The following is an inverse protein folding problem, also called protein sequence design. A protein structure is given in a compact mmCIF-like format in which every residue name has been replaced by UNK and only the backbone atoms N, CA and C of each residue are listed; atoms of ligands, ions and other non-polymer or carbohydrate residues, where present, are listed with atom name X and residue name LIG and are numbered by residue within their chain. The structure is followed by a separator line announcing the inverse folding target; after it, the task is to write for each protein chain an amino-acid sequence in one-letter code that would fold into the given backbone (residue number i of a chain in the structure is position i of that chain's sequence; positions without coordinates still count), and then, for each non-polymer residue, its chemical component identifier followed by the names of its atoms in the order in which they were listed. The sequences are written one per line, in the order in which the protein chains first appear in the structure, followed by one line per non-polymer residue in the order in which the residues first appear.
data_IF_561202624348
#
_entry.id   IF_561202624348
#
_cell.length_a   1.000
_cell.length_b   1.000
_cell.length_c   1.000
_cell.angle_alpha   90.00
_cell.angle_beta   90.00
_cell.angle_gamma   90.00
#
_symmetry.space_group_name_H-M   'P 1'
#
loop_
_entity.id
_entity.type
_entity.pdbx_description
1 polymer ?
#
# COMPACT_ATOMS: atom_id res chain seq x y z
N UNK A 1 -45.15 42.20 -3.83
CA UNK A 1 -44.04 41.30 -4.73
C UNK A 1 -42.38 41.60 -4.68
N UNK A 2 -42.25 43.03 -4.21
CA UNK A 2 -40.72 43.67 -5.14
C UNK A 2 -39.86 42.57 -3.47
N UNK A 3 -40.27 42.69 -2.72
CA UNK A 3 -39.26 42.51 -1.21
C UNK A 3 -39.13 40.62 -1.16
N UNK A 4 -40.23 40.06 -2.14
CA UNK A 4 -40.19 38.04 -2.15
C UNK A 4 -38.86 38.26 -3.14
N UNK A 5 -38.37 39.30 -4.05
CA UNK A 5 -38.26 38.88 -5.63
C UNK A 5 -36.74 39.21 -5.21
N UNK A 6 -36.34 40.39 -4.41
CA UNK A 6 -34.91 40.81 -3.67
C UNK A 6 -34.82 40.25 -2.95
N UNK A 7 -35.05 39.08 -1.97
CA UNK A 7 -34.67 37.86 -1.06
C UNK A 7 -34.43 36.47 -2.11
N UNK A 8 -35.00 36.39 -3.30
CA UNK A 8 -34.74 35.06 -4.10
C UNK A 8 -33.78 35.19 -4.74
N UNK A 9 -33.67 36.54 -5.34
CA UNK A 9 -32.04 37.06 -6.32
C UNK A 9 -31.00 37.58 -5.11
N UNK A 10 -30.88 37.52 -3.71
CA UNK A 10 -29.89 37.58 -2.94
C UNK A 10 -29.64 36.06 -1.99
N UNK A 11 -30.38 35.53 -2.22
CA UNK A 11 -30.27 33.62 -1.80
C UNK A 11 -30.09 32.70 -3.49
N UNK A 12 -30.09 33.03 -4.80
CA UNK A 12 -29.33 32.88 -5.64
C UNK A 12 -27.71 33.23 -5.61
N UNK A 13 -27.43 34.84 -5.80
CA UNK A 13 -25.96 34.98 -5.77
C UNK A 13 -25.65 34.78 -4.51
N UNK A 14 -26.29 34.35 -3.31
CA UNK A 14 -25.38 33.77 -2.09
C UNK A 14 -24.86 32.10 -2.43
N UNK A 15 -26.06 31.47 -3.39
CA UNK A 15 -25.37 30.19 -3.88
C UNK A 15 -24.51 29.72 -4.96
N UNK A 16 -24.14 30.84 -5.71
CA UNK A 16 -23.10 31.09 -7.09
C UNK A 16 -21.55 31.61 -6.82
N UNK A 17 -21.67 32.09 -5.01
CA UNK A 17 -20.71 32.14 -4.83
C UNK A 17 -19.52 30.82 -3.82
N UNK A 18 -20.43 29.77 -3.44
CA UNK A 18 -19.92 28.56 -2.76
C UNK A 18 -19.40 27.82 -4.50
N UNK A 19 -20.03 28.26 -5.42
CA UNK A 19 -19.61 26.99 -6.86
C UNK A 19 -18.06 27.25 -7.27
N UNK A 20 -17.29 27.96 -7.01
CA UNK A 20 -15.92 28.12 -7.58
C UNK A 20 -14.83 28.19 -6.27
N UNK A 21 -14.62 27.40 -5.44
CA UNK A 21 -13.79 26.90 -4.36
C UNK A 21 -13.16 25.90 -5.04
N UNK A 22 -12.07 26.17 -5.99
CA UNK A 22 -11.25 24.93 -6.66
C UNK A 22 -10.61 23.84 -5.93
N UNK A 23 -10.54 22.84 -5.97
CA UNK A 23 -9.70 21.97 -5.05
C UNK A 23 -8.87 21.87 -4.51
N UNK A 24 -7.42 22.86 -5.41
CA UNK A 24 -6.27 23.76 -4.61
C UNK A 24 -6.84 24.95 -3.59
N UNK A 25 -7.80 25.08 -3.42
CA UNK A 25 -8.08 25.89 -2.18
C UNK A 25 -8.20 25.08 -1.21
N UNK A 26 -8.04 23.82 -0.55
CA UNK A 26 -8.31 22.90 0.19
C UNK A 26 -6.84 22.72 0.74
N UNK A 27 -6.05 23.14 0.23
CA UNK A 27 -4.21 23.02 0.73
C UNK A 27 -4.56 23.51 1.73
N UNK A 28 -3.65 22.80 3.15
CA UNK A 28 -3.20 23.81 4.23
C UNK A 28 -1.93 24.40 3.40
N UNK A 29 -1.69 26.02 4.51
CA UNK A 29 -0.48 26.75 4.12
C UNK A 29 0.67 25.87 4.72
N UNK A 30 1.38 26.07 3.77
CA UNK A 30 3.42 25.46 4.55
C UNK A 30 3.42 25.92 5.77
N UNK A 31 4.07 25.20 6.53
CA UNK A 31 4.32 25.73 7.69
C UNK A 31 5.94 25.05 7.99
N UNK A 32 6.24 23.76 7.91
CA UNK A 32 7.24 23.26 8.04
C UNK A 32 6.98 21.92 7.41
N UNK A 33 8.45 21.42 7.44
CA UNK A 33 8.48 19.76 7.22
C UNK A 33 9.64 19.36 8.22
N UNK A 34 9.53 19.49 9.72
CA UNK A 34 10.41 19.30 10.23
C UNK A 34 9.61 18.49 11.23
N UNK A 35 9.86 17.01 11.38
CA UNK A 35 9.41 16.49 11.75
C UNK A 35 8.98 16.44 13.76
N UNK A 36 8.23 16.05 13.51
CA UNK A 36 7.55 16.03 15.60
C UNK A 36 7.63 14.59 16.15
N UNK A 37 8.38 14.61 17.20
CA UNK A 37 8.39 13.46 18.39
C UNK A 37 7.18 12.91 18.62
N UNK A 38 6.82 11.94 18.38
CA UNK A 38 5.48 10.99 18.59
C UNK A 38 5.72 10.07 19.56
N UNK A 39 6.68 9.18 19.64
CA UNK A 39 7.41 8.73 20.35
C UNK A 39 6.58 7.14 20.05
N UNK A 40 6.48 6.61 18.27
CA UNK A 40 5.81 5.53 17.70
C UNK A 40 6.85 4.72 17.27
N UNK A 41 8.02 5.15 17.76
CA UNK A 41 9.33 4.45 17.27
C UNK A 41 10.53 4.87 16.13
N UNK A 42 10.33 5.77 15.96
CA UNK A 42 10.78 6.06 15.05
C UNK A 42 12.06 7.25 15.71
N UNK A 43 13.47 7.30 14.93
CA UNK A 43 14.35 8.50 15.32
C UNK A 43 13.84 9.45 14.29
N UNK A 44 14.30 10.79 15.14
CA UNK A 44 14.16 11.80 14.59
C UNK A 44 15.59 12.06 14.33
N UNK A 45 15.69 13.03 13.03
CA UNK A 45 17.22 13.27 12.83
C UNK A 45 16.92 14.75 11.18
N UNK A 46 17.53 15.62 11.44
CA UNK A 46 17.53 16.78 10.59
C UNK A 46 18.27 16.70 8.97
N UNK A 47 17.81 16.90 7.91
CA UNK A 47 18.28 16.77 6.66
C UNK A 47 19.80 16.58 6.69
N UNK A 48 20.71 17.56 7.27
CA UNK A 48 22.31 17.77 6.96
C UNK A 48 22.92 16.83 7.77
N UNK A 49 22.48 16.69 9.26
CA UNK A 49 22.74 15.15 9.49
C UNK A 49 22.87 14.04 8.69
N UNK A 50 21.99 13.74 8.01
CA UNK A 50 21.75 12.74 7.48
C UNK A 50 22.16 13.25 5.88
N UNK A 51 22.92 14.11 5.40
CA UNK A 51 23.83 14.10 4.48
C UNK A 51 22.80 14.82 3.46
N UNK A 52 21.66 15.13 3.66
CA UNK A 52 20.45 15.64 2.22
C UNK A 52 20.67 17.24 2.33
N UNK A 53 20.76 18.02 1.55
CA UNK A 53 20.70 19.44 1.46
C UNK A 53 19.30 19.94 1.82
N UNK A 54 19.63 20.52 2.85
CA UNK A 54 18.42 21.03 3.74
C UNK A 54 17.61 22.27 2.73
N UNK A 55 18.23 22.96 2.27
CA UNK A 55 17.93 24.14 1.63
C UNK A 55 17.33 23.42 0.22
N UNK A 56 17.89 22.45 -0.53
CA UNK A 56 16.93 22.44 -1.56
C UNK A 56 15.83 21.39 -1.11
N UNK A 57 15.56 20.24 0.07
CA UNK A 57 14.84 19.72 0.53
C UNK A 57 13.38 21.17 0.82
N UNK A 58 13.44 21.61 1.64
CA UNK A 58 12.76 22.51 1.73
C UNK A 58 12.26 23.73 0.68
N UNK A 59 12.78 23.56 -0.31
CA UNK A 59 12.32 23.78 -2.08
C UNK A 59 11.01 22.66 -2.40
N UNK A 60 11.77 21.46 -2.37
CA UNK A 60 10.67 19.99 -2.93
C UNK A 60 9.46 20.73 -1.98
N UNK A 61 9.83 20.75 -0.27
CA UNK A 61 8.11 20.86 0.00
C UNK A 61 7.44 22.34 -0.53
N UNK A 62 8.29 23.40 -0.63
CA UNK A 62 7.47 24.44 -1.06
C UNK A 62 6.68 24.09 -2.78
N UNK A 63 7.51 23.49 -3.85
CA UNK A 63 6.99 22.57 -4.71
C UNK A 63 5.78 21.75 -3.84
N UNK A 64 5.33 21.00 -3.53
CA UNK A 64 4.77 19.84 -3.01
C UNK A 64 3.34 20.78 -2.44
N UNK A 65 3.28 21.46 -1.75
CA UNK A 65 2.54 22.29 -1.15
C UNK A 65 1.41 23.36 -2.22
N UNK A 66 2.87 23.97 -3.42
CA UNK A 66 2.21 25.08 -3.99
C UNK A 66 1.88 24.42 -5.50
N UNK A 67 2.30 23.46 -5.57
CA UNK A 67 1.96 23.02 -7.24
C UNK A 67 0.73 21.96 -7.43
N UNK A 68 0.03 22.59 -8.17
CA UNK A 68 -1.67 22.18 -8.55
C UNK A 68 -1.89 21.01 -8.85
N UNK A 69 -0.76 20.58 -10.01
CA UNK A 69 -0.79 19.20 -10.51
C UNK A 69 -0.55 17.79 -9.00
N UNK A 70 -0.11 18.13 -8.27
CA UNK A 70 -0.19 17.74 -6.56
C UNK A 70 -1.12 17.50 -5.75
N UNK A 71 -2.24 18.61 -6.11
CA UNK A 71 -3.48 18.66 -5.53
C UNK A 71 -4.30 17.34 -4.30
N UNK A 72 -4.03 16.67 -5.31
CA UNK A 72 -4.60 15.03 -4.38
C UNK A 72 -3.58 14.98 -3.38
N UNK A 73 -2.41 14.87 -3.16
CA UNK A 73 -1.39 14.62 -2.13
C UNK A 73 -1.96 15.11 -0.69
N UNK A 74 -1.81 14.26 0.15
CA UNK A 74 -1.88 14.23 1.25
C UNK A 74 -0.58 14.40 2.08
N UNK A 75 0.02 13.73 1.77
CA UNK A 75 1.63 13.96 2.87
C UNK A 75 2.77 13.17 1.87
N UNK A 76 3.69 14.18 2.40
CA UNK A 76 5.10 13.39 1.94
C UNK A 76 6.11 13.16 3.19
N UNK A 77 6.62 12.49 3.22
CA UNK A 77 7.47 11.91 4.07
C UNK A 77 8.79 11.39 3.95
N UNK A 78 10.28 11.91 4.46
CA UNK A 78 11.40 11.34 3.81
C UNK A 78 12.01 10.79 5.25
N UNK A 79 12.86 9.52 4.98
CA UNK A 79 13.48 8.74 5.78
C UNK A 79 14.91 8.29 5.60
N UNK A 80 16.20 8.89 6.01
CA UNK A 80 17.29 8.79 5.49
C UNK A 80 17.64 8.14 6.85
N UNK A 81 19.19 6.90 6.46
CA UNK A 81 19.87 6.16 7.34
C UNK A 81 18.50 5.95 8.34
N UNK A 82 17.33 5.67 8.44
CA UNK A 82 16.45 4.87 9.50
C UNK A 82 15.97 5.91 10.57
N UNK A 83 16.21 6.96 10.09
CA UNK A 83 15.70 8.52 10.73
C UNK A 83 14.18 9.42 9.49
N UNK A 84 13.63 9.19 10.50
CA UNK A 84 12.52 10.74 9.74
C UNK A 84 13.31 11.75 9.89
N UNK A 85 13.39 12.24 8.71
CA UNK A 85 13.89 13.87 9.28
C UNK A 85 13.45 14.69 7.82
N UNK A 86 12.25 14.43 7.46
CA UNK A 86 11.17 15.69 6.94
C UNK A 86 10.08 14.63 6.70
N UNK A 87 8.70 15.70 6.93
CA UNK A 87 7.31 15.05 7.46
C UNK A 87 6.40 16.56 6.61
N UNK A 88 5.22 16.36 5.77
CA UNK A 88 4.66 17.27 5.47
C UNK A 88 2.81 16.94 5.44
N UNK A 89 1.89 17.70 5.89
CA UNK A 89 0.63 17.22 5.26
C UNK A 89 -0.51 17.95 4.68
N UNK A 90 -0.98 18.15 3.41
CA UNK A 90 -1.00 19.19 3.00
C UNK A 90 -2.61 19.37 2.82
N UNK A 91 -3.35 18.07 3.19
CA UNK A 91 -4.76 18.84 3.55
C UNK A 91 -5.23 18.49 5.16
N UNK A 92 -5.09 17.60 5.63
CA UNK A 92 -5.10 17.55 6.94
C UNK A 92 -4.48 16.77 8.07
N UNK A 93 -4.04 18.09 9.05
CA UNK A 93 -2.79 17.61 10.40
C UNK A 93 -2.73 16.52 10.90
N UNK A 94 -4.33 16.01 11.08
CA UNK A 94 -4.39 14.83 11.54
C UNK A 94 -3.99 13.38 10.98
N UNK A 95 -3.64 13.79 9.72
CA UNK A 95 -3.14 12.46 8.75
C UNK A 95 -2.03 11.83 9.44
N UNK A 96 -1.53 12.56 10.36
CA UNK A 96 0.03 11.97 10.87
C UNK A 96 -0.33 10.71 12.34
N UNK A 97 -1.90 10.71 12.56
CA UNK A 97 -2.01 9.97 13.74
C UNK A 97 -3.45 9.17 13.07
N UNK A 98 -4.84 9.86 11.94
CA UNK A 98 -5.51 9.38 11.87
C UNK A 98 -5.13 8.19 10.86
N UNK A 99 -5.36 6.80 10.57
CA UNK A 99 -4.99 5.93 9.90
C UNK A 99 -5.88 6.41 8.12
N UNK A 100 -5.63 6.21 7.29
CA UNK A 100 -6.60 6.11 5.88
C UNK A 100 -6.11 4.91 5.63
N UNK A 101 -7.37 4.33 4.28
CA UNK A 101 -7.00 3.68 3.55
C UNK A 101 -5.55 3.34 2.68
N UNK A 102 -4.94 1.99 3.01
CA UNK A 102 -3.55 1.82 2.16
C UNK A 102 -3.86 0.95 0.96
N UNK A 103 -4.64 0.50 0.59
CA UNK A 103 -5.25 0.15 -0.70
C UNK A 103 -4.40 -1.19 -1.05
N UNK A 104 -3.76 -1.04 -2.08
CA UNK A 104 -3.03 -2.64 -2.54
C UNK A 104 -1.71 -2.36 -1.81
N UNK A 105 -1.49 -1.41 -1.03
CA UNK A 105 -0.16 -1.42 -0.03
C UNK A 105 -0.19 -2.80 1.05
N UNK A 106 -1.17 -3.18 1.06
CA UNK A 106 -1.81 -3.97 2.21
C UNK A 106 -1.51 -5.50 1.40
N UNK A 107 -1.23 -5.53 0.18
CA UNK A 107 -0.69 -7.01 -0.89
C UNK A 107 1.10 -7.03 0.01
N UNK A 108 1.49 -6.37 0.34
CA UNK A 108 3.31 -6.48 0.57
C UNK A 108 3.41 -6.62 2.00
N UNK A 109 2.11 -6.16 2.62
CA UNK A 109 1.83 -6.69 4.15
C UNK A 109 1.67 -8.13 4.06
N UNK A 110 0.80 -8.53 3.01
CA UNK A 110 0.85 -9.73 3.50
C UNK A 110 1.87 -10.86 3.06
N UNK A 111 2.53 -10.00 1.96
CA UNK A 111 3.90 -11.13 1.30
C UNK A 111 5.05 -10.81 2.86
N UNK A 112 5.05 -9.17 3.73
CA UNK A 112 5.63 -9.78 4.85
C UNK A 112 5.26 -11.58 5.74
N UNK A 113 3.87 -11.28 6.29
CA UNK A 113 3.18 -12.23 6.72
C UNK A 113 3.68 -13.67 6.70
N UNK A 114 3.14 -13.68 5.11
CA UNK A 114 3.79 -14.73 4.18
C UNK A 114 4.97 -15.06 5.05
N UNK A 115 6.34 -14.51 5.13
CA UNK A 115 7.42 -14.85 5.69
C UNK A 115 7.63 -15.43 6.71
N UNK A 116 6.46 -14.27 7.78
CA UNK A 116 6.32 -14.75 9.08
C UNK A 116 6.02 -16.16 9.19
N UNK A 117 4.69 -16.55 8.22
CA UNK A 117 4.02 -17.78 8.25
C UNK A 117 5.26 -18.90 8.08
N UNK A 118 5.79 -18.63 7.20
CA UNK A 118 6.92 -20.24 7.27
C UNK A 118 8.04 -20.44 8.06
N UNK A 119 8.51 -19.20 9.04
CA UNK A 119 8.85 -18.93 10.11
C UNK A 119 8.13 -19.47 11.25
N UNK A 120 6.97 -19.61 11.39
CA UNK A 120 6.63 -20.16 12.67
C UNK A 120 5.47 -21.52 11.65
N UNK A 121 6.14 -21.83 11.12
CA UNK A 121 5.35 -22.95 10.07
C UNK A 121 3.77 -23.38 10.13
N UNK A 122 3.04 -21.85 9.98
CA UNK A 122 1.92 -21.87 9.71
C UNK A 122 1.67 -22.47 8.57
N UNK A 123 2.56 -21.58 7.54
CA UNK A 123 2.66 -22.73 5.28
C UNK A 123 4.12 -23.22 5.97
N UNK A 124 4.69 -24.18 6.01
CA UNK A 124 5.61 -25.30 5.44
C UNK A 124 6.23 -24.42 4.08
N UNK A 125 6.07 -24.49 3.28
CA UNK A 125 6.59 -24.12 1.78
C UNK A 125 5.89 -23.05 1.10
N UNK A 126 6.38 -22.46 0.23
CA UNK A 126 5.96 -21.49 -0.69
C UNK A 126 5.71 -22.07 -1.96
N UNK A 127 6.07 -23.67 -2.06
CA UNK A 127 5.80 -24.61 -2.87
C UNK A 127 4.99 -25.39 -2.59
N UNK A 128 4.21 -25.23 -1.31
CA UNK A 128 2.96 -25.89 -1.32
C UNK A 128 1.88 -25.81 -2.22
N UNK A 129 1.02 -26.64 -2.42
CA UNK A 129 -0.35 -26.58 -3.71
C UNK A 129 -1.29 -25.93 -1.90
N UNK A 130 -2.33 -24.93 -2.41
CA UNK A 130 -3.22 -24.66 -1.41
C UNK A 130 -4.07 -26.13 -1.19
N UNK A 131 -4.22 -26.91 -1.38
CA UNK A 131 -4.81 -28.00 -1.10
C UNK A 131 -4.59 -28.64 -0.04
N UNK A 132 -3.30 -28.25 0.34
CA UNK A 132 -2.66 -28.91 1.92
C UNK A 132 -3.30 -28.18 2.80
N UNK A 133 -3.63 -27.24 2.61
CA UNK A 133 -4.12 -26.10 3.81
C UNK A 133 -5.76 -25.58 3.46
N UNK A 134 -6.27 -25.98 2.55
CA UNK A 134 -7.72 -25.82 1.92
C UNK A 134 -8.35 -26.85 1.00
N UNK A 135 -8.36 -28.15 1.80
CA UNK A 135 -8.93 -29.52 1.67
C UNK A 135 -10.27 -29.28 1.05
N UNK A 136 -11.06 -28.97 1.77
CA UNK A 136 -12.61 -29.10 1.72
C UNK A 136 -12.62 -27.62 0.55
N UNK A 137 -12.32 -26.61 0.09
CA UNK A 137 -12.17 -25.76 -0.54
C UNK A 137 -12.04 -26.43 -1.84
N UNK A 138 -10.76 -27.07 -2.05
CA UNK A 138 -10.04 -27.49 -3.43
C UNK A 138 -10.94 -28.42 -3.51
N UNK A 139 -11.68 -29.08 -3.18
CA UNK A 139 -12.33 -30.53 -3.34
C UNK A 139 -13.63 -29.82 -4.18
N UNK A 140 -14.28 -28.99 -3.48
CA UNK A 140 -15.77 -28.08 -4.28
C UNK A 140 -14.90 -27.68 -5.19
N UNK A 141 -13.55 -27.19 -5.76
CA UNK A 141 -13.05 -26.24 -6.61
C UNK A 141 -11.89 -27.33 -7.62
N UNK A 142 -11.85 -28.04 -7.45
CA UNK A 142 -10.88 -29.29 -8.28
C UNK A 142 -10.10 -28.58 -9.12
N UNK A 143 -10.39 -27.61 -10.18
CA UNK A 143 -9.68 -26.99 -10.75
C UNK A 143 -8.66 -26.23 -10.16
N UNK A 144 -8.44 -26.01 -8.93
CA UNK A 144 -7.76 -25.30 -8.20
C UNK A 144 -6.33 -26.02 -8.12
N UNK A 145 -6.19 -27.45 -8.10
CA UNK A 145 -5.43 -28.24 -7.55
C UNK A 145 -4.00 -27.90 -8.20
N UNK A 146 -3.25 -27.77 -7.76
CA UNK A 146 -1.89 -27.61 -8.44
C UNK A 146 -1.26 -25.96 -7.82
N UNK A 147 -2.41 -25.08 -7.63
CA UNK A 147 -2.18 -24.03 -7.43
C UNK A 147 -1.09 -23.77 -6.10
N UNK A 148 -0.38 -22.65 -5.93
CA UNK A 148 0.80 -23.01 -5.33
C UNK A 148 1.12 -21.92 -4.36
N UNK A 149 1.35 -21.75 -3.15
CA UNK A 149 1.57 -20.73 -2.24
C UNK A 149 2.73 -19.67 -3.38
N UNK A 150 3.49 -20.13 -3.92
CA UNK A 150 4.38 -19.39 -4.73
C UNK A 150 3.50 -18.52 -5.92
N UNK A 151 3.01 -19.28 -6.75
CA UNK A 151 1.92 -18.54 -7.80
C UNK A 151 1.37 -17.84 -6.98
N UNK A 152 0.51 -17.83 -6.23
CA UNK A 152 -0.26 -16.71 -5.35
C UNK A 152 0.33 -15.60 -5.08
N UNK A 153 2.02 -15.91 -4.90
CA UNK A 153 3.14 -14.72 -4.18
C UNK A 153 3.27 -13.89 -5.58
N UNK A 154 3.53 -14.35 -6.39
CA UNK A 154 3.75 -14.02 -7.92
C UNK A 154 2.45 -13.46 -8.96
N UNK A 155 1.21 -13.51 -8.17
CA UNK A 155 -0.39 -13.17 -9.15
C UNK A 155 0.12 -14.05 -10.23
N UNK A 156 0.32 -15.20 -9.98
CA UNK A 156 0.29 -16.32 -11.45
C UNK A 156 -0.50 -17.57 -10.89
N UNK A 157 -1.38 -17.76 -10.04
CA UNK A 157 -2.21 -18.49 -10.02
C UNK A 157 -3.31 -19.16 -11.59
N UNK A 158 -3.00 -17.89 -11.72
CA UNK A 158 -4.02 -18.98 -13.18
C UNK A 158 -5.69 -18.35 -13.17
N UNK A 159 -6.02 -17.73 -11.91
CA UNK A 159 -7.29 -17.92 -11.85
C UNK A 159 -7.66 -16.53 -12.39
N UNK A 160 -8.90 -16.43 -12.97
CA UNK A 160 -9.54 -15.54 -14.38
C UNK A 160 -10.61 -14.55 -13.28
N UNK A 161 -9.76 -13.57 -12.48
CA UNK A 161 -10.01 -12.61 -11.55
C UNK A 161 -9.83 -11.63 -12.42
N UNK A 162 -11.25 -10.55 -12.23
CA UNK A 162 -11.05 -9.39 -13.24
C UNK A 162 -10.75 -7.98 -12.33
N UNK A 163 -9.54 -7.47 -12.31
CA UNK A 163 -9.41 -6.51 -11.35
C UNK A 163 -9.37 -5.06 -11.82
N UNK A 164 -9.62 -5.05 -12.86
CA UNK A 164 -9.42 -3.67 -13.73
C UNK A 164 -9.44 -2.47 -12.50
N UNK A 165 -8.20 -1.79 -12.48
CA UNK A 165 -8.06 -0.87 -11.42
C UNK A 165 -8.88 -0.92 -10.24
N UNK A 166 -9.31 -1.66 -9.96
CA UNK A 166 -10.42 -1.69 -8.63
C UNK A 166 -12.11 -1.96 -9.49
N UNK A 167 -12.54 -1.56 -10.82
CA UNK A 167 -13.57 -1.51 -10.97
C UNK A 167 -13.95 -2.84 -12.13
N UNK A 168 -13.22 -3.39 -11.98
CA UNK A 168 -13.29 -5.01 -12.63
C UNK A 168 -14.68 -5.78 -11.67
N UNK A 169 -15.23 -6.49 -12.76
CA UNK A 169 -16.38 -7.47 -12.24
C UNK A 169 -16.16 -8.30 -10.77
N UNK A 170 -14.87 -8.75 -10.80
CA UNK A 170 -14.56 -9.57 -10.14
C UNK A 170 -14.71 -8.93 -8.59
N UNK A 171 -14.10 -7.78 -8.85
CA UNK A 171 -14.14 -6.67 -7.77
C UNK A 171 -14.99 -6.30 -6.59
N UNK A 172 -16.06 -5.95 -8.28
CA UNK A 172 -17.19 -5.94 -7.48
C UNK A 172 -17.58 -6.41 -6.70
N UNK A 173 -17.62 -7.58 -7.23
CA UNK A 173 -18.67 -8.84 -6.71
C UNK A 173 -18.07 -8.81 -5.42
N UNK A 174 -16.89 -9.45 -5.34
CA UNK A 174 -16.31 -9.85 -4.22
C UNK A 174 -16.79 -8.45 -3.13
N UNK A 175 -16.49 -7.55 -2.99
CA UNK A 175 -17.53 -6.06 -2.29
C UNK A 175 -18.63 -6.47 -1.70
N UNK A 176 -19.50 -6.79 -2.73
CA UNK A 176 -20.63 -7.11 -2.77
C UNK A 176 -21.33 -8.37 -2.06
N UNK A 177 -20.36 -9.47 -1.93
CA UNK A 177 -21.21 -11.15 -1.59
C UNK A 177 -21.26 -10.55 -0.04
N UNK A 178 -22.19 -11.56 0.09
CA UNK A 178 -23.04 -11.45 1.89
C UNK A 178 -21.97 -12.62 2.63
N UNK A 179 -20.97 -13.10 1.80
CA UNK A 179 -20.20 -14.01 2.73
C UNK A 179 -19.38 -15.13 1.42
N UNK A 180 -19.08 -15.65 2.37
CA UNK A 180 -17.91 -16.52 1.42
C UNK A 180 -17.15 -15.99 0.23
N UNK A 181 -16.27 -15.14 0.80
CA UNK A 181 -15.55 -14.61 0.25
C UNK A 181 -14.45 -15.47 -0.98
N UNK A 182 -14.16 -16.48 -0.18
CA UNK A 182 -12.77 -17.67 -0.57
C UNK A 182 -13.75 -18.32 -1.57
N UNK A 183 -14.99 -19.15 -1.08
CA UNK A 183 -15.48 -19.94 -2.12
C UNK A 183 -15.90 -19.08 -3.48
N UNK A 184 -15.68 -17.81 -3.83
CA UNK A 184 -16.34 -16.57 -4.67
C UNK A 184 -15.29 -16.65 -5.52
N UNK A 185 -13.63 -16.71 -4.56
CA UNK A 185 -12.82 -16.32 -5.13
C UNK A 185 -11.76 -18.01 -6.33
N UNK A 186 -12.31 -18.75 -4.92
CA UNK A 186 -12.19 -20.32 -6.23
C UNK A 186 -13.43 -20.76 -7.03
N UNK A 187 -14.48 -20.28 -7.21
CA UNK A 187 -15.62 -20.39 -8.14
C UNK A 187 -15.31 -19.85 -9.34
N UNK A 188 -14.14 -18.86 -9.65
CA UNK A 188 -14.14 -18.61 -10.79
C UNK A 188 -13.12 -19.05 -11.88
N UNK A 189 -13.30 -18.81 -12.98
CA UNK A 189 -12.80 -20.12 -14.12
C UNK A 189 -10.52 -20.33 -14.07
N UNK A 190 -10.26 -21.04 -13.98
CA UNK A 190 -8.96 -20.87 -14.64
C UNK A 190 -8.74 -20.60 -16.04
N UNK A 191 -8.11 -19.27 -16.15
CA UNK A 191 -7.53 -19.03 -17.58
C UNK A 191 -6.42 -19.44 -17.98
N UNK A 192 -5.20 -20.19 -17.35
CA UNK A 192 -3.72 -20.32 -17.43
C UNK A 192 -3.57 -21.66 -16.30
N UNK A 193 -2.70 -22.24 -16.61
CA UNK A 193 -2.12 -23.12 -15.91
C UNK A 193 -1.22 -21.79 -14.76
N UNK A 194 -1.00 -22.70 -13.66
CA UNK A 194 -0.30 -21.59 -12.59
C UNK A 194 1.17 -21.58 -12.71
N UNK A 195 1.74 -20.43 -12.59
CA UNK A 195 2.75 -19.83 -12.87
C UNK A 195 3.60 -19.62 -13.92
N UNK A 196 3.00 -19.13 -15.16
CA UNK A 196 2.62 -18.63 -16.77
C UNK A 196 2.50 -17.73 -16.66
N UNK A 197 1.23 -17.11 -16.39
CA UNK A 197 0.42 -15.97 -16.97
C UNK A 197 0.44 -15.13 -15.88
N UNK A 198 1.03 -13.79 -15.42
CA UNK A 198 0.71 -12.78 -14.61
C UNK A 198 -0.98 -12.31 -14.41
N UNK A 199 -1.24 -12.22 -13.94
CA UNK A 199 -2.24 -11.36 -13.33
C UNK A 199 -2.79 -10.87 -12.03
N UNK A 200 -2.46 -9.44 -12.19
CA UNK A 200 -2.69 -8.80 -10.82
C UNK A 200 -4.15 -8.79 -10.81
N UNK A 201 -4.37 -9.14 -9.32
CA UNK A 201 -5.98 -9.33 -8.77
C UNK A 201 -5.93 -9.30 -7.60
N UNK A 202 -6.93 -9.47 -6.29
CA UNK A 202 -7.22 -9.12 -5.41
C UNK A 202 -7.61 -10.31 -4.82
N UNK A 203 -7.74 -11.81 -5.61
CA UNK A 203 -8.14 -12.89 -4.86
C UNK A 203 -7.29 -13.91 -4.26
N UNK A 204 -5.70 -13.67 -5.01
CA UNK A 204 -4.49 -14.52 -5.04
C UNK A 204 -4.40 -14.07 -3.41
N UNK A 205 -4.15 -12.85 -3.18
CA UNK A 205 -3.40 -12.27 -1.38
C UNK A 205 -4.89 -12.72 -0.33
N UNK A 206 -5.98 -12.72 -1.07
CA UNK A 206 -6.74 -13.38 0.00
C UNK A 206 -7.07 -14.37 0.40
N UNK A 207 -6.53 -15.67 -1.00
CA UNK A 207 -6.77 -16.82 -0.24
C UNK A 207 -5.20 -17.05 0.73
N UNK A 208 -4.09 -16.86 0.59
CA UNK A 208 -3.14 -16.47 1.77
C UNK A 208 -3.61 -16.26 2.55
N UNK A 209 -4.46 -15.15 3.06
CA UNK A 209 -5.53 -14.62 4.00
C UNK A 209 -6.25 -15.56 4.55
N UNK A 210 -6.77 -16.28 3.87
CA UNK A 210 -7.54 -17.32 3.94
C UNK A 210 -7.27 -18.84 4.70
N UNK A 211 -5.91 -18.76 4.45
CA UNK A 211 -5.22 -20.08 4.90
C UNK A 211 -4.45 -19.96 5.94
N UNK A 212 -3.56 -18.32 6.20
CA UNK A 212 -3.44 -17.89 7.65
C UNK A 212 -4.10 -18.13 8.64
N UNK A 213 -5.68 -17.22 8.95
CA UNK A 213 -6.62 -17.52 9.46
C UNK A 213 -7.17 -19.46 9.33
N UNK A 214 -7.04 -20.22 8.89
CA UNK A 214 -7.22 -21.60 8.59
C UNK A 214 -6.15 -22.28 9.90
N UNK A 215 -5.31 -22.09 9.63
CA UNK A 215 -4.10 -22.73 9.84
C UNK A 215 -3.52 -22.37 11.27
N UNK A 216 -4.05 -20.66 12.16
CA UNK A 216 -3.91 -19.94 13.05
C UNK A 216 -4.76 -20.49 14.16
N UNK A 217 -6.14 -20.35 13.78
CA UNK A 217 -7.68 -20.19 14.12
C UNK A 217 -7.83 -18.70 14.92
N UNK A 218 -6.83 -17.65 14.13
CA UNK A 218 -7.00 -16.68 14.02
C UNK A 218 -7.34 -15.71 12.96
N UNK A 219 -7.79 -14.30 12.96
CA UNK A 219 -8.24 -13.45 11.69
C UNK A 219 -6.91 -13.49 11.54
N UNK A 220 -6.71 -13.08 10.12
CA UNK A 220 -4.85 -12.25 9.88
C UNK A 220 -4.39 -11.31 10.18
N UNK A 221 -5.65 -10.37 10.39
CA UNK A 221 -5.53 -8.95 11.58
C UNK A 221 -5.48 -9.11 12.79
N UNK A 222 -5.87 -10.62 13.83
CA UNK A 222 -5.42 -10.85 15.08
C UNK A 222 -3.96 -11.47 15.00
N UNK A 223 -3.81 -11.91 14.25
CA UNK A 223 -2.58 -12.68 14.25
C UNK A 223 -1.49 -11.89 13.56
N UNK A 224 -1.69 -10.82 12.43
CA UNK A 224 -0.77 -9.85 12.28
C UNK A 224 -0.62 -9.33 13.50
N UNK A 225 -1.30 -8.67 14.13
CA UNK A 225 -0.99 -7.88 15.62
C UNK A 225 -0.23 -8.35 16.31
N UNK A 226 -0.15 -9.51 16.79
CA UNK A 226 0.68 -10.31 17.74
C UNK A 226 2.04 -10.60 17.25
N UNK A 227 2.18 -10.95 15.88
CA UNK A 227 3.61 -11.26 15.16
C UNK A 227 4.52 -10.52 14.54
N UNK A 228 3.60 -9.61 14.25
CA UNK A 228 4.14 -7.92 13.00
C UNK A 228 3.67 -6.55 13.85
N UNK A 229 2.47 -6.62 13.83
CA UNK A 229 2.41 -4.82 14.01
C UNK A 229 2.64 -4.52 15.80
N UNK A 230 2.71 -5.26 16.93
CA UNK A 230 2.95 -5.00 18.01
C UNK A 230 4.41 -5.20 18.39
N UNK A 231 5.27 -5.88 17.25
CA UNK A 231 6.91 -6.02 17.35
C UNK A 231 7.45 -4.51 16.50
N UNK A 232 6.40 -3.94 15.42
CA UNK A 232 6.52 -2.64 14.91
C UNK A 232 6.15 -1.50 15.85
N UNK A 233 5.59 -1.45 16.66
CA UNK A 233 4.92 -0.99 17.66
C UNK A 233 3.67 0.24 16.80
N UNK A 234 3.23 -0.41 16.14
CA UNK A 234 1.85 0.06 15.63
C UNK A 234 0.76 0.45 16.20
N UNK A 235 0.18 2.03 16.35
CA UNK A 235 -0.61 1.93 17.14
C UNK A 235 -1.72 2.68 16.61
N UNK A 236 -1.60 2.86 15.35
CA UNK A 236 -2.57 3.68 14.72
C UNK A 236 -3.02 3.14 12.95
N UNK A 237 -3.58 2.20 13.17
CA UNK A 237 -4.49 1.02 12.22
C UNK A 237 -5.63 0.05 11.98
N UNK A 238 -6.27 0.05 11.17
CA UNK A 238 -6.95 -0.75 11.07
C UNK A 238 -6.41 -1.68 10.13
N UNK A 239 -7.68 -2.78 9.73
CA UNK A 239 -8.03 -4.15 8.82
C UNK A 239 -9.16 -4.36 9.00
N UNK A 240 -9.63 -4.66 8.03
CA UNK A 240 -11.43 -5.14 7.50
C UNK A 240 -11.10 -6.57 7.28
N UNK A 241 -12.21 -6.75 7.40
CA UNK A 241 -12.43 -8.64 7.73
C UNK A 241 -14.49 -8.57 6.64
N UNK A 242 -14.27 -9.31 5.18
CA UNK A 242 -15.58 -9.68 4.90
C UNK A 242 -16.20 -10.40 5.98
N UNK A 243 -17.71 -10.46 5.32
CA UNK A 243 -18.93 -10.79 6.03
C UNK A 243 -18.61 -11.91 6.39
N UNK A 244 -17.95 -12.94 5.90
CA UNK A 244 -17.48 -14.33 6.68
C UNK A 244 -16.50 -14.45 7.39
N UNK A 245 -15.79 -13.20 7.99
CA UNK A 245 -14.36 -13.11 9.04
C UNK A 245 -13.46 -13.36 8.51
N UNK A 246 -13.23 -13.17 6.80
CA UNK A 246 -12.11 -13.52 6.05
C UNK A 246 -11.41 -11.99 6.08
N UNK A 247 -9.70 -11.66 7.13
CA UNK A 247 -9.30 -10.98 6.75
C UNK A 247 -9.41 -10.39 5.30
N UNK A 248 -9.38 -9.05 5.02
CA UNK A 248 -8.95 -8.74 3.88
C UNK A 248 -7.55 -8.61 2.76
N UNK A 249 -6.91 -9.48 2.02
CA UNK A 249 -5.83 -9.96 1.86
C UNK A 249 -5.50 -8.58 1.04
N UNK A 250 -6.03 -8.25 -0.62
CA UNK A 250 -5.59 -7.30 -0.92
C UNK A 250 -5.68 -5.98 -0.70
N UNK A 251 -6.63 -5.72 0.47
CA UNK A 251 -6.71 -4.41 0.72
C UNK A 251 -7.61 -3.89 1.61
N UNK A 252 -8.04 -2.93 1.84
CA UNK A 252 -8.56 -2.86 3.42
C UNK A 252 -8.28 -2.71 4.87
N UNK A 253 -6.29 -2.90 4.83
CA UNK A 253 -5.59 -1.86 5.98
C UNK A 253 -5.71 -0.91 5.92
N UNK A 254 -5.90 0.02 7.04
CA UNK A 254 -5.98 1.50 6.91
C UNK A 254 -4.45 1.53 8.02
N UNK A 255 -3.55 2.73 7.53
CA UNK A 255 -2.38 2.89 8.42
C UNK A 255 -1.97 4.47 8.14
N UNK A 256 -1.67 4.83 9.44
CA UNK A 256 -1.22 6.33 8.85
C UNK A 256 0.46 6.45 7.58
N UNK A 257 0.74 7.34 7.39
CA UNK A 257 1.77 7.25 6.60
C UNK A 257 3.11 7.05 7.18
N UNK A 258 3.29 7.13 8.45
CA UNK A 258 4.11 6.86 9.39
C UNK A 258 4.72 5.25 9.92
N UNK A 259 2.84 4.73 9.98
CA UNK A 259 3.34 3.42 10.35
C UNK A 259 3.21 2.78 8.74
N UNK A 260 2.91 3.26 7.59
CA UNK A 260 3.31 2.42 6.47
C UNK A 260 4.84 2.47 6.21
N UNK A 261 5.78 3.51 6.44
CA UNK A 261 7.39 3.47 6.28
C UNK A 261 8.02 2.66 7.07
N UNK A 262 7.19 1.68 8.29
CA UNK A 262 7.45 0.69 8.81
C UNK A 262 7.78 -0.35 7.95
N UNK A 263 6.64 -0.87 7.06
CA UNK A 263 6.57 -1.87 6.38
C UNK A 263 8.11 -1.81 5.29
N UNK A 264 7.85 -0.21 4.43
CA UNK A 264 9.28 -0.07 4.15
C UNK A 264 10.69 -0.25 4.92
N UNK A 265 10.51 0.33 5.61
CA UNK A 265 11.95 0.24 6.42
C UNK A 265 12.36 -1.33 6.80
N UNK A 266 11.29 -2.39 7.05
CA UNK A 266 11.53 -3.62 7.22
C UNK A 266 11.81 -4.45 5.77
N UNK A 267 11.64 -4.21 4.75
CA UNK A 267 12.17 -4.22 3.16
C UNK A 267 13.43 -3.90 3.36
N UNK A 268 14.08 -2.26 3.66
CA UNK A 268 15.02 -1.80 3.80
C UNK A 268 16.66 -2.51 4.52
N UNK A 269 15.55 -2.60 5.69
CA UNK A 269 16.76 -3.56 6.69
C UNK A 269 16.70 -4.38 7.01
N UNK A 270 16.55 -5.52 5.58
CA UNK A 270 16.28 -7.06 5.89
C UNK A 270 15.68 -7.27 7.34
N UNK A 271 14.72 -7.07 6.95
CA UNK A 271 13.61 -7.59 8.00
C UNK A 271 13.92 -7.25 9.54
N UNK A 272 14.65 -6.51 9.88
CA UNK A 272 14.98 -6.01 11.38
C UNK A 272 14.16 -4.49 11.66
N UNK A 273 13.96 -4.30 12.83
CA UNK A 273 12.79 -3.37 13.45
C UNK A 273 13.61 -2.97 14.87
N UNK A 274 14.48 -1.42 14.88
CA UNK A 274 14.95 -1.32 16.03
C UNK A 274 15.52 -2.44 17.31
N UNK A 275 16.42 -2.70 16.00
CA UNK A 275 17.56 -3.97 16.52
C UNK A 275 16.88 -5.31 16.64
N UNK A 276 15.67 -5.67 16.04
CA UNK A 276 15.26 -7.04 16.26
C UNK A 276 14.70 -7.39 15.25
N UNK A 277 14.94 -8.50 14.86
CA UNK A 277 14.42 -9.10 13.91
C UNK A 277 13.33 -9.73 13.76
N UNK A 278 12.63 -9.34 12.78
CA UNK A 278 10.69 -9.52 12.55
C UNK A 278 10.33 -10.05 11.59
N UNK A 279 11.31 -10.47 10.53
CA UNK A 279 10.96 -10.94 9.71
C UNK A 279 12.79 -11.42 8.55
N UNK A 280 12.87 -12.85 8.63
CA UNK A 280 13.70 -13.81 8.01
C UNK A 280 14.23 -12.70 6.52
N UNK A 281 15.86 -12.60 7.23
CA UNK A 281 16.64 -11.87 5.94
C UNK A 281 16.59 -12.38 4.72
N UNK A 282 16.61 -13.96 4.19
CA UNK A 282 16.53 -14.56 3.19
C UNK A 282 15.14 -14.41 2.84
N UNK A 283 13.89 -13.96 3.12
CA UNK A 283 12.71 -13.85 2.84
C UNK A 283 12.86 -11.76 2.31
N UNK A 284 13.08 -11.22 2.91
CA UNK A 284 12.61 -9.95 2.56
C UNK A 284 14.22 -9.55 1.17
N UNK A 285 15.24 -10.39 0.91
CA UNK A 285 15.71 -10.70 -0.15
C UNK A 285 15.07 -10.99 -1.33
N UNK A 286 14.02 -12.74 -1.04
CA UNK A 286 12.98 -13.04 -1.78
C UNK A 286 12.23 -12.43 -2.28
N UNK A 287 11.37 -11.59 -1.51
CA UNK A 287 10.11 -11.06 -1.74
C UNK A 287 10.30 -9.35 -2.54
N UNK A 288 11.59 -9.34 -2.03
CA UNK A 288 11.73 -8.20 -2.94
C UNK A 288 12.66 -8.25 -4.29
N UNK A 289 13.01 -9.20 -4.55
CA UNK A 289 13.54 -10.06 -5.61
C UNK A 289 12.71 -10.23 -7.20
N UNK A 290 13.32 -9.42 -8.62
CA UNK A 290 12.51 -9.59 -9.54
C UNK A 290 12.02 -11.12 -9.85
N UNK A 291 10.99 -11.67 -9.99
CA UNK A 291 10.35 -13.22 -10.24
C UNK A 291 10.06 -13.00 -11.57
N UNK A 292 9.18 -11.86 -12.06
CA UNK A 292 7.79 -11.82 -12.80
C UNK A 292 8.29 -10.34 -13.56
N UNK A 293 7.56 -10.83 -15.18
CA UNK A 293 7.58 -9.23 -16.00
C UNK A 293 5.92 -8.96 -15.59
N UNK A 294 6.32 -7.73 -15.46
CA UNK A 294 5.25 -6.94 -15.34
C UNK A 294 4.42 -5.93 -16.36
N UNK A 295 5.48 -6.03 -17.46
CA UNK A 295 5.59 -4.66 -18.18
C UNK A 295 3.93 -4.31 -18.85
N UNK A 296 3.08 -5.22 -19.05
CA UNK A 296 2.19 -5.90 -20.01
C UNK A 296 0.57 -4.78 -18.97
N UNK A 297 0.94 -4.67 -17.62
CA UNK A 297 0.06 -4.03 -17.03
C UNK A 297 0.77 -3.12 -16.19
N UNK A 298 1.65 -2.81 -16.66
CA UNK A 298 2.50 -1.65 -15.89
C UNK A 298 2.75 0.05 -16.10
N UNK A 299 1.83 0.26 -15.19
CA UNK A 299 2.38 1.96 -15.21
C UNK A 299 3.24 2.69 -14.10
N UNK A 300 4.14 1.75 -13.47
CA UNK A 300 4.93 1.66 -12.08
C UNK A 300 6.43 0.73 -12.22
N UNK A 301 6.56 0.14 -13.40
CA UNK A 301 7.94 -0.43 -13.23
C UNK A 301 8.11 -1.76 -13.47
N UNK A 302 9.22 -2.40 -13.89
CA UNK A 302 9.14 -3.69 -15.04
C UNK A 302 9.18 -5.04 -14.80
N UNK A 303 9.13 -5.23 -13.13
CA UNK A 303 9.21 -6.53 -12.73
C UNK A 303 8.25 -6.31 -11.38
N UNK A 304 7.73 -7.50 -11.16
CA UNK A 304 7.25 -7.99 -9.71
C UNK A 304 8.00 -9.10 -8.66
N UNK A 305 7.86 -8.83 -7.87
CA UNK A 305 7.95 -9.72 -6.64
C UNK A 305 7.17 -10.95 -6.04
N UNK A 306 7.48 -10.95 -4.71
CA UNK A 306 6.35 -11.63 -4.26
C UNK A 306 5.34 -10.30 -3.57
N UNK A 307 4.56 -9.89 -4.55
CA UNK A 307 3.78 -8.91 -4.54
C UNK A 307 4.07 -7.55 -4.24
N UNK A 308 5.78 -7.17 -4.29
CA UNK A 308 6.49 -6.34 -4.33
C UNK A 308 6.79 -5.59 -5.82
N UNK A 309 6.99 -3.87 -5.97
CA UNK A 309 6.95 -3.71 -7.07
C UNK A 309 8.71 -3.22 -7.27
N UNK A 310 9.00 -3.65 -8.59
CA UNK A 310 10.50 -3.31 -8.72
C UNK A 310 10.95 -2.39 -9.97
N UNK A 311 11.39 -1.61 -9.44
CA UNK A 311 11.50 -0.26 -10.54
C UNK A 311 13.71 -0.79 -10.95
N UNK A 312 14.03 -1.40 -11.64
CA UNK A 312 15.04 -1.92 -11.93
C UNK A 312 15.74 -0.93 -12.23
N UNK A 313 15.60 -0.43 -13.05
CA UNK A 313 16.20 1.44 -14.12
C UNK A 313 16.77 2.63 -12.89
N UNK A 314 15.59 2.23 -12.02
CA UNK A 314 15.91 3.11 -10.80
C UNK A 314 16.35 3.05 -9.70
N UNK A 315 16.60 1.56 -9.59
CA UNK A 315 16.97 0.78 -7.83
C UNK A 315 16.09 0.83 -7.00
N UNK A 316 14.80 0.87 -7.37
CA UNK A 316 13.78 0.93 -6.53
C UNK A 316 12.73 -0.25 -5.78
N UNK A 317 12.79 -0.39 -4.88
CA UNK A 317 11.36 -1.24 -4.61
C UNK A 317 10.44 -0.23 -3.92
N UNK A 318 8.91 -0.80 -4.20
CA UNK A 318 7.62 -0.55 -3.72
C UNK A 318 6.94 -0.75 -3.36
N UNK A 319 5.86 0.10 -2.09
CA UNK A 319 4.70 -0.53 -1.99
C UNK A 319 3.70 0.46 -2.81
N UNK A 320 3.01 -0.01 -3.86
CA UNK A 320 1.83 0.57 -4.38
C UNK A 320 0.69 0.47 -4.28
N UNK A 321 0.38 1.80 -3.98
CA UNK A 321 -1.79 1.94 -3.29
C UNK A 321 -2.35 2.50 -4.45
N UNK A 322 -3.80 2.07 -4.26
CA UNK A 322 -4.58 2.73 -5.52
C UNK A 322 -4.93 4.09 -5.19
N UNK A 323 -4.91 5.43 -5.79
CA UNK A 323 -4.86 6.90 -5.60
C UNK A 323 -3.73 7.50 -5.03
N UNK A 324 -2.30 6.82 -5.23
CA UNK A 324 -1.38 7.50 -4.75
C UNK A 324 -0.52 7.13 -3.11
N UNK A 325 -1.02 5.83 -2.80
CA UNK A 325 -0.32 5.10 -1.56
C UNK A 325 1.09 5.02 -2.13
N UNK A 326 2.35 5.14 -2.23
CA UNK A 326 3.36 4.70 -2.06
C UNK A 326 4.22 4.44 -1.02
N UNK A 327 5.12 4.07 -1.21
CA UNK A 327 6.63 3.79 -0.11
C UNK A 327 7.76 3.29 -1.24
N UNK A 328 8.15 3.99 -1.46
CA UNK A 328 9.65 4.10 -2.46
C UNK A 328 10.85 3.73 -1.39
N UNK A 329 11.41 2.92 -1.53
CA UNK A 329 12.38 2.15 -1.10
C UNK A 329 13.70 2.38 -2.17
N UNK A 330 14.74 3.31 -1.46
CA UNK A 330 16.34 2.94 -2.20
C UNK A 330 17.33 2.46 -1.43
N UNK A 331 17.92 1.22 -1.40
CA UNK A 331 18.63 0.80 -0.49
C UNK A 331 19.96 0.76 -0.69
N UNK A 332 20.65 1.52 -1.98
CA UNK A 332 21.56 1.79 -2.31
C UNK A 332 21.63 3.34 -1.26
N UNK A 333 21.10 3.89 -1.38
CA UNK A 333 20.86 5.08 -0.39
C UNK A 333 20.54 5.11 1.07
N UNK A 334 20.05 3.82 1.13
CA UNK A 334 19.39 4.18 2.86
C UNK A 334 18.22 4.87 2.82
N UNK A 335 17.44 5.80 1.52
CA UNK A 335 16.02 6.03 1.67
C UNK A 335 14.57 5.68 1.52
N UNK A 336 13.76 6.20 2.38
CA UNK A 336 12.15 5.58 2.13
C UNK A 336 11.30 6.94 2.06
N UNK A 337 10.80 6.86 0.82
CA UNK A 337 9.96 8.37 0.44
C UNK A 337 8.28 7.25 0.84
N UNK A 338 7.66 8.33 1.72
CA UNK A 338 6.19 7.75 1.36
C UNK A 338 5.10 9.13 1.30
N UNK A 339 4.21 8.27 -0.13
CA UNK A 339 3.30 9.28 -0.41
C UNK A 339 1.72 9.16 0.04
N UNK A 340 0.93 9.78 0.48
CA UNK A 340 -0.39 9.35 0.52
C UNK A 340 -1.40 10.48 -0.32
N UNK A 341 -2.22 9.92 -0.90
CA UNK A 341 -3.01 11.05 -1.39
C UNK A 341 -4.61 10.70 -1.65
N UNK A 342 -5.19 11.44 -1.83
CA UNK A 342 -7.06 11.41 -1.88
C UNK A 342 -7.06 10.30 -3.29
N UNK A 343 -8.15 9.19 -3.44
CA UNK A 343 -7.99 8.35 -4.69
C UNK A 343 -9.42 8.98 -5.26
N UNK A 344 -8.76 9.89 -6.53
CA UNK A 344 -9.48 10.27 -7.36
C UNK A 344 -10.34 9.52 -7.92
N UNK A 345 -11.99 9.35 -7.95
CA UNK A 345 -12.99 8.62 -8.82
C UNK A 345 -13.60 9.15 -10.01
N UNK A 346 -12.97 10.15 -10.12
CA UNK A 346 -13.51 10.86 -11.41
C UNK A 346 -12.01 11.56 -12.42
N UNK A 347 -11.75 10.57 -13.31
CA UNK A 347 -10.90 11.46 -14.48
C UNK A 347 -8.93 11.34 -14.81
N UNK A 348 -8.31 11.87 -15.10
CA UNK A 348 -7.20 11.99 -15.72
C UNK A 348 -5.89 12.63 -14.98
N UNK A 349 -6.58 12.87 -13.77
CA UNK A 349 -5.55 13.77 -12.28
C UNK A 349 -5.36 13.06 -10.91
N UNK A 350 -4.95 11.31 -11.72
CA UNK A 350 -4.71 10.64 -10.51
C UNK A 350 -3.46 10.50 -10.17
N UNK A 351 -2.52 10.94 -8.90
CA UNK A 351 -1.40 11.12 -8.37
C UNK A 351 -0.60 9.48 -8.74
N UNK A 352 -0.13 9.21 -9.54
CA UNK A 352 0.65 8.06 -10.31
C UNK A 352 1.61 7.91 -9.98
N UNK A 353 2.29 6.59 -10.23
CA UNK A 353 3.51 6.62 -9.93
C UNK A 353 4.64 7.34 -10.99
N UNK A 354 5.06 7.70 -11.69
CA UNK A 354 5.47 8.40 -12.39
C UNK A 354 5.93 10.29 -11.97
N UNK A 355 4.48 10.79 -11.11
CA UNK A 355 4.83 11.80 -10.26
C UNK A 355 5.28 11.36 -8.84
N UNK A 356 5.50 10.57 -8.15
CA UNK A 356 5.41 9.94 -6.70
C UNK A 356 6.70 10.08 -7.03
N UNK A 357 7.28 9.19 -8.46
CA UNK A 357 9.11 9.09 -9.26
C UNK A 357 9.60 10.33 -9.49
N UNK A 358 8.97 11.62 -9.54
CA UNK A 358 9.68 12.73 -9.68
C UNK A 358 9.96 13.52 -8.70
N UNK A 359 9.17 13.22 -7.40
CA UNK A 359 9.61 13.77 -6.37
C UNK A 359 10.62 13.26 -5.62
N UNK A 360 10.31 11.39 -6.13
CA UNK A 360 11.75 10.79 -5.35
C UNK A 360 13.06 11.24 -6.19
N UNK A 361 12.87 11.50 -6.93
CA UNK A 361 14.22 11.57 -7.68
C UNK A 361 14.86 13.35 -7.44
N UNK A 362 13.82 13.61 -7.38
CA UNK A 362 14.09 15.19 -6.75
C UNK A 362 14.97 14.96 -5.13
N UNK A 363 14.45 14.26 -4.51
CA UNK A 363 14.98 13.95 -3.16
C UNK A 363 16.38 13.42 -3.15
N UNK A 364 16.19 12.03 -4.36
CA UNK A 364 17.61 11.00 -3.96
C UNK A 364 18.65 12.20 -4.52
N UNK A 365 18.23 13.03 -5.58
CA UNK A 365 19.33 13.73 -6.29
C UNK A 365 20.32 14.73 -5.41
N UNK A 366 19.50 15.12 -4.12
CA UNK A 366 20.25 15.87 -2.67
C UNK A 366 20.84 14.84 -1.95
N UNK A 367 20.56 13.71 -1.69
CA UNK A 367 20.84 12.79 -1.05
C UNK A 367 22.74 12.43 -1.15
N UNK A 368 23.46 12.43 -0.46
CA UNK A 368 24.59 12.46 -1.09
C UNK A 368 24.87 10.65 -0.32
#
# INVERSE_FOLDING_TARGET
MEKIVLRIILSFLLFSFVSCLKENDLKLPFKTYLPVDLQDGWLISTPENEQINESELKNIYHYFHENKDLWQVRSLLVFRNNKLIAESYTKNINDITEPAAIWSCTKQVMSILTGIALEHRVIESIGDDIQKYLPEEVKRHPDKKGITIESLLKMQSGIAFENDGFNGESNKLLREIPGNSLDFILSLPVFSHQGIAFNYNDGDPHIISAIIQKQTNKTTREWAKEVLFSKLEMRNYDWITYKDGITMGAFGLFATPREMAKFGHLALNKGTWNGKQIVAPDWVEEMTASKVSAEDVNYYGTTFGYYWWIDEKHGIVSMNGHGGQFVLIKPSKNLVIVTTAEPNTQGDHQFLYPKALEIFERIDNIAK
#
